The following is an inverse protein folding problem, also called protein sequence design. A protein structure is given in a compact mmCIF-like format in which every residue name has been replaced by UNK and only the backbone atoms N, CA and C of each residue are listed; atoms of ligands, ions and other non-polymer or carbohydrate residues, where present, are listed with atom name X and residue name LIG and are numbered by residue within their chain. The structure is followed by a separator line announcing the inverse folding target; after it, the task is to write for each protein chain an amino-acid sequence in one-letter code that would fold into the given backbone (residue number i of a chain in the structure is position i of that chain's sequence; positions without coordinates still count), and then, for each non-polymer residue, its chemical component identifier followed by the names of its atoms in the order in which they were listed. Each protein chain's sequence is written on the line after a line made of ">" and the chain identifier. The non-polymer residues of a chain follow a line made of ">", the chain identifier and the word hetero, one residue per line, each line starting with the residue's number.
data_IF_168649663104
#
_entry.id   IF_168649663104
#
_cell.length_a   1.000
_cell.length_b   1.000
_cell.length_c   1.000
_cell.angle_alpha   90.00
_cell.angle_beta   90.00
_cell.angle_gamma   90.00
#
_symmetry.space_group_name_H-M   'P 1'
#
loop_
_entity.id
_entity.type
_entity.pdbx_description
1 polymer ?
#
# COMPACT_ATOMS: atom_id res chain seq x y z
N UNK A 1 -45.38 -3.92 -17.14
CA UNK A 1 -44.93 -5.31 -16.88
C UNK A 1 -42.77 -4.76 -16.35
N UNK A 2 -43.08 -5.33 -15.05
CA UNK A 2 -41.78 -4.91 -14.29
C UNK A 2 -41.07 -6.44 -14.77
N UNK A 3 -39.79 -6.46 -15.41
CA UNK A 3 -38.48 -7.65 -15.32
C UNK A 3 -37.86 -7.42 -13.78
N UNK A 4 -38.12 -7.74 -12.75
CA UNK A 4 -37.01 -7.79 -11.61
C UNK A 4 -36.21 -9.52 -11.92
N UNK A 5 -35.24 -9.08 -12.33
CA UNK A 5 -34.32 -9.96 -12.59
C UNK A 5 -34.21 -10.88 -11.26
N UNK A 6 -34.54 -11.93 -10.89
CA UNK A 6 -34.48 -12.66 -9.24
C UNK A 6 -32.96 -12.64 -8.93
N UNK A 7 -33.02 -12.10 -7.87
CA UNK A 7 -31.75 -11.56 -6.78
C UNK A 7 -30.88 -13.46 -7.05
N UNK A 8 -29.81 -13.84 -7.17
CA UNK A 8 -29.28 -14.50 -7.39
C UNK A 8 -28.97 -15.08 -6.15
N UNK A 9 -29.53 -16.15 -5.80
CA UNK A 9 -29.43 -17.39 -4.30
C UNK A 9 -28.01 -16.87 -3.49
N UNK A 10 -28.66 -16.04 -2.21
CA UNK A 10 -28.01 -15.47 -1.08
C UNK A 10 -26.57 -16.66 -1.12
N UNK A 11 -25.29 -16.52 -1.36
CA UNK A 11 -24.56 -17.67 -0.91
C UNK A 11 -24.29 -17.88 0.82
N UNK A 12 -24.73 -19.01 1.45
CA UNK A 12 -24.59 -19.36 2.69
C UNK A 12 -22.83 -19.52 3.09
N UNK A 13 -22.57 -17.78 3.86
CA UNK A 13 -21.35 -17.77 4.30
C UNK A 13 -21.03 -19.15 5.32
N UNK A 14 -21.03 -19.74 4.71
CA UNK A 14 -20.68 -21.40 5.95
C UNK A 14 -19.15 -21.97 5.07
N UNK A 15 -18.47 -22.34 6.09
CA UNK A 15 -17.49 -23.46 5.64
C UNK A 15 -15.64 -22.73 5.21
N UNK A 16 -15.08 -22.68 5.60
CA UNK A 16 -13.45 -22.13 5.35
C UNK A 16 -13.63 -21.33 4.74
N UNK A 17 -13.48 -19.88 5.12
CA UNK A 17 -11.97 -18.95 5.45
C UNK A 17 -10.98 -19.59 5.03
N UNK A 18 -10.05 -19.72 4.13
CA UNK A 18 -8.85 -20.12 4.68
C UNK A 18 -8.61 -19.06 5.71
N UNK A 19 -7.79 -19.02 7.04
CA UNK A 19 -7.71 -18.35 7.73
C UNK A 19 -7.14 -16.67 6.96
N UNK A 20 -7.85 -15.69 7.13
CA UNK A 20 -8.03 -14.63 6.48
C UNK A 20 -6.35 -13.92 6.88
N UNK A 21 -5.21 -13.95 6.35
CA UNK A 21 -3.89 -13.82 6.52
C UNK A 21 -4.17 -12.31 7.26
N UNK A 22 -4.84 -11.50 6.76
CA UNK A 22 -5.41 -10.64 7.56
C UNK A 22 -6.22 -10.17 8.60
N UNK A 23 -7.26 -11.48 8.96
CA UNK A 23 -8.13 -11.15 9.98
C UNK A 23 -7.20 -12.11 11.38
N UNK A 24 -6.16 -12.43 11.04
CA UNK A 24 -5.85 -13.77 11.40
C UNK A 24 -3.82 -13.33 11.61
N UNK A 25 -2.91 -11.86 11.25
CA UNK A 25 -1.85 -11.91 11.30
C UNK A 25 -1.20 -12.99 11.69
N UNK A 26 -0.45 -13.67 11.11
CA UNK A 26 0.83 -14.84 11.33
C UNK A 26 1.80 -13.99 11.69
N UNK A 27 2.84 -14.72 12.68
CA UNK A 27 3.55 -13.94 13.80
C UNK A 27 3.97 -12.73 13.36
N UNK A 28 3.73 -11.58 14.49
CA UNK A 28 4.15 -10.09 14.56
C UNK A 28 5.26 -9.65 14.76
N UNK A 29 6.34 -9.34 13.89
CA UNK A 29 7.91 -9.04 14.15
C UNK A 29 7.54 -7.99 15.70
N UNK A 30 6.42 -7.27 15.14
CA UNK A 30 6.19 -6.24 16.82
C UNK A 30 4.89 -5.75 16.60
N UNK A 31 4.49 -5.34 17.69
CA UNK A 31 2.78 -5.40 17.91
C UNK A 31 2.85 -4.70 19.38
N UNK A 32 1.90 -3.34 19.16
CA UNK A 32 0.92 -2.79 20.61
C UNK A 32 -0.54 -2.99 20.56
N UNK A 33 -1.31 -1.96 21.43
CA UNK A 33 -3.11 -2.11 21.47
C UNK A 33 -3.22 -1.42 19.89
N UNK A 34 -2.67 -0.99 19.02
CA UNK A 34 -3.45 0.10 18.12
C UNK A 34 -2.63 -0.42 16.83
N UNK A 35 -0.87 -1.30 16.68
CA UNK A 35 -0.36 -1.68 15.35
C UNK A 35 -0.03 -2.75 15.75
N UNK A 36 0.56 -3.66 14.54
CA UNK A 36 1.49 -4.54 14.20
C UNK A 36 2.26 -4.90 13.00
N UNK A 37 3.39 -5.05 13.13
CA UNK A 37 4.40 -5.05 11.98
C UNK A 37 4.11 -6.59 11.50
N UNK A 38 4.52 -6.79 10.57
CA UNK A 38 4.80 -8.33 9.48
C UNK A 38 5.26 -8.32 8.81
N UNK A 39 6.00 -9.91 8.27
CA UNK A 39 6.98 -9.36 7.31
C UNK A 39 5.62 -9.43 6.33
N UNK A 40 6.15 -8.91 5.02
CA UNK A 40 5.35 -8.97 3.67
C UNK A 40 5.73 -10.50 3.48
N UNK A 41 4.74 -11.47 3.41
CA UNK A 41 5.13 -12.87 3.43
C UNK A 41 4.34 -13.45 1.50
N UNK A 42 3.93 -12.03 1.32
CA UNK A 42 3.90 -12.02 -0.26
C UNK A 42 4.70 -11.45 -1.08
N UNK A 43 5.74 -11.58 -1.68
CA UNK A 43 6.37 -10.49 -2.33
C UNK A 43 5.54 -9.97 -3.20
N UNK A 44 6.13 -8.99 -3.61
CA UNK A 44 5.40 -8.03 -4.85
C UNK A 44 6.03 -8.91 -6.02
N UNK A 45 4.60 -9.67 -6.66
CA UNK A 45 5.24 -10.50 -8.25
C UNK A 45 5.27 -9.35 -9.27
N UNK A 46 5.92 -9.97 -10.48
CA UNK A 46 6.07 -9.32 -11.49
C UNK A 46 4.62 -8.94 -12.19
N UNK A 47 4.48 -8.31 -13.08
CA UNK A 47 2.62 -7.40 -12.81
C UNK A 47 2.17 -7.23 -12.14
N UNK A 48 2.44 -6.93 -10.46
CA UNK A 48 1.80 -5.77 -9.18
C UNK A 48 2.05 -4.53 -10.12
N UNK A 49 1.34 -3.75 -9.78
CA UNK A 49 0.64 -2.43 -10.26
C UNK A 49 2.01 -1.82 -9.53
N UNK A 50 2.59 -1.97 -8.39
CA UNK A 50 3.39 -1.28 -7.51
C UNK A 50 4.89 -1.77 -8.53
N UNK A 51 5.38 -3.14 -8.29
CA UNK A 51 6.38 -3.17 -9.03
C UNK A 51 6.22 -2.65 -10.53
N UNK A 52 5.24 -2.85 -11.36
CA UNK A 52 5.50 -1.97 -12.66
C UNK A 52 5.92 -0.49 -12.60
N UNK A 53 5.53 -0.08 -11.53
CA UNK A 53 5.32 1.65 -11.00
C UNK A 53 7.01 1.50 -10.66
N UNK A 54 7.46 0.77 -9.91
CA UNK A 54 8.77 0.84 -9.53
C UNK A 54 9.77 0.77 -10.86
N UNK A 55 9.66 -0.14 -11.23
CA UNK A 55 10.65 -0.51 -12.75
C UNK A 55 10.05 0.81 -13.37
N UNK A 56 9.03 1.22 -13.75
CA UNK A 56 9.18 2.36 -14.71
C UNK A 56 10.06 3.75 -13.85
N UNK A 57 9.95 3.78 -12.64
CA UNK A 57 10.78 4.69 -11.92
C UNK A 57 11.96 4.56 -12.09
N UNK A 58 12.55 3.53 -11.58
CA UNK A 58 14.10 3.07 -11.83
C UNK A 58 14.48 3.27 -13.61
N UNK A 59 14.03 3.34 -14.19
CA UNK A 59 14.27 3.23 -15.66
C UNK A 59 13.84 4.87 -16.31
N UNK A 60 13.61 5.43 -15.31
CA UNK A 60 12.80 6.64 -15.68
C UNK A 60 14.39 7.87 -15.19
N UNK A 61 14.47 7.96 -13.92
CA UNK A 61 15.01 8.48 -12.67
C UNK A 61 15.91 7.97 -12.07
N UNK A 62 16.14 6.57 -12.15
CA UNK A 62 17.24 5.75 -11.53
C UNK A 62 16.69 6.16 -9.85
N UNK A 63 16.13 5.69 -9.51
CA UNK A 63 15.49 5.56 -7.27
C UNK A 63 16.60 5.16 -7.35
N UNK A 64 16.71 5.28 -6.00
CA UNK A 64 17.96 4.04 -4.95
C UNK A 64 16.92 3.68 -3.78
N UNK A 65 15.74 4.14 -4.12
CA UNK A 65 14.92 3.58 -2.99
C UNK A 65 13.07 3.90 -2.93
N UNK A 66 12.82 3.35 -1.69
CA UNK A 66 11.03 3.56 -2.18
C UNK A 66 10.13 3.92 -0.82
N UNK A 67 9.75 4.66 -0.44
CA UNK A 67 8.58 4.69 0.63
C UNK A 67 7.09 4.58 -0.06
N UNK A 68 6.87 3.12 -0.14
CA UNK A 68 4.97 2.85 -0.52
C UNK A 68 3.75 3.12 0.88
N UNK A 69 2.60 3.39 0.65
CA UNK A 69 2.11 3.52 1.42
C UNK A 69 0.27 4.11 0.84
N UNK A 70 -0.26 3.84 2.14
CA UNK A 70 -1.86 4.65 1.81
C UNK A 70 -2.31 5.36 2.65
N UNK A 71 -2.84 6.56 2.74
CA UNK A 71 -3.89 6.81 3.40
C UNK A 71 -5.22 6.52 3.77
N UNK A 72 -5.48 6.57 4.88
CA UNK A 72 -7.11 6.46 4.91
C UNK A 72 -7.51 6.94 5.74
N UNK A 73 -8.88 8.19 5.05
CA UNK A 73 -9.72 9.30 5.99
C UNK A 73 -8.87 10.48 5.99
N UNK A 74 -9.33 11.67 6.48
CA UNK A 74 -8.75 12.89 6.03
C UNK A 74 -7.62 13.26 7.29
N UNK A 75 -7.73 12.76 8.48
CA UNK A 75 -6.84 12.61 9.13
C UNK A 75 -5.96 11.96 9.12
N UNK A 76 -5.68 11.16 7.88
CA UNK A 76 -4.53 10.39 7.74
C UNK A 76 -3.93 11.36 6.44
N UNK A 77 -4.50 12.22 6.47
CA UNK A 77 -4.33 13.40 5.14
C UNK A 77 -4.77 12.55 3.51
N UNK A 78 -5.80 11.25 3.90
CA UNK A 78 -6.05 11.30 2.72
C UNK A 78 -6.88 12.57 1.79
N UNK A 79 -6.62 13.13 0.61
CA UNK A 79 -7.49 14.44 0.12
C UNK A 79 -8.56 13.73 -0.75
N UNK A 80 -7.86 12.80 -1.65
CA UNK A 80 -9.02 11.85 -2.79
C UNK A 80 -9.73 11.13 -2.18
N UNK A 81 -10.72 10.85 -2.17
CA UNK A 81 -11.40 9.83 -1.08
C UNK A 81 -11.66 8.45 -2.07
N UNK A 82 -10.75 8.09 -2.82
CA UNK A 82 -10.67 6.75 -3.28
C UNK A 82 -9.62 5.78 -3.36
N UNK A 83 -9.29 4.90 -3.18
CA UNK A 83 -8.39 4.24 -2.57
C UNK A 83 -6.97 4.44 -3.89
N UNK A 84 -5.82 4.72 -3.02
CA UNK A 84 -4.72 5.21 -3.93
C UNK A 84 -4.13 5.05 -2.92
N UNK A 85 -2.68 4.58 -3.67
CA UNK A 85 -1.08 4.11 -3.02
C UNK A 85 -0.22 5.22 -3.99
N UNK A 86 0.51 5.39 -2.37
CA UNK A 86 1.62 6.77 -3.07
C UNK A 86 2.69 5.36 -3.40
N UNK A 87 4.04 5.68 -4.63
CA UNK A 87 5.03 4.89 -4.72
C UNK A 87 6.08 6.17 -4.64
N UNK A 88 6.79 6.84 -4.25
CA UNK A 88 7.87 7.68 -3.91
C UNK A 88 9.14 7.48 -4.08
N UNK A 89 9.60 7.82 -5.08
CA UNK A 89 11.27 7.56 -4.91
C UNK A 89 11.79 8.41 -4.09
N UNK A 90 13.18 7.27 -4.03
CA UNK A 90 13.87 8.39 -2.70
C UNK A 90 15.32 8.02 -3.10
N UNK A 91 15.59 9.08 -2.64
CA UNK A 91 17.67 9.04 -3.18
C UNK A 91 18.52 9.31 -1.75
N UNK A 92 19.76 8.86 -1.85
CA UNK A 92 21.00 9.54 -1.03
C UNK A 92 20.87 10.54 -0.55
N UNK A 93 20.27 11.56 0.53
CA UNK A 93 21.12 13.25 0.15
C UNK A 93 19.21 13.79 0.58
N UNK A 94 18.02 13.17 -0.14
CA UNK A 94 16.84 13.99 -0.89
C UNK A 94 16.42 14.78 0.70
N UNK A 95 15.96 14.14 1.19
CA UNK A 95 15.50 14.75 2.52
C UNK A 95 16.16 14.75 3.92
N UNK A 96 15.93 15.71 4.48
CA UNK A 96 16.86 16.74 5.74
C UNK A 96 16.07 15.56 6.91
N UNK A 97 16.51 14.57 7.49
CA UNK A 97 15.80 13.38 8.72
C UNK A 97 15.21 12.77 7.99
N UNK A 98 15.36 11.64 7.08
CA UNK A 98 14.57 10.38 6.29
C UNK A 98 14.19 9.55 7.48
N UNK A 99 14.13 9.94 8.73
CA UNK A 99 13.74 8.82 9.78
C UNK A 99 12.34 8.50 9.59
N UNK A 100 11.44 7.76 9.13
CA UNK A 100 10.14 6.71 8.20
C UNK A 100 8.95 7.62 8.73
N UNK A 101 9.11 8.75 8.05
CA UNK A 101 7.38 9.53 7.88
C UNK A 101 7.27 9.62 6.76
N UNK A 102 6.38 8.99 6.16
CA UNK A 102 5.79 9.65 4.82
C UNK A 102 5.20 11.01 4.92
N UNK A 103 6.03 11.86 4.83
CA UNK A 103 5.95 13.25 4.71
C UNK A 103 5.85 13.80 2.87
N UNK A 104 5.21 13.98 2.40
CA UNK A 104 4.53 14.38 1.41
C UNK A 104 6.12 14.65 0.32
N UNK A 105 6.06 14.21 -1.22
CA UNK A 105 7.15 14.07 -2.28
C UNK A 105 7.47 15.56 -1.78
N UNK A 106 8.82 15.65 -1.68
CA UNK A 106 10.12 16.55 -0.99
C UNK A 106 10.56 16.30 -3.21
N UNK A 107 10.42 17.78 -3.67
CA UNK A 107 10.85 17.94 -4.60
C UNK A 107 12.38 17.91 -4.59
N UNK A 108 13.09 17.27 -5.21
CA UNK A 108 14.96 17.25 -5.00
C UNK A 108 14.93 18.06 -5.87
N UNK A 109 15.48 19.22 -5.69
CA UNK A 109 15.60 19.88 -6.90
C UNK A 109 17.61 19.31 -7.09
N UNK A 110 17.86 19.37 -9.12
CA UNK A 110 18.70 18.85 -9.20
C UNK A 110 20.05 19.74 -8.89
N UNK A 111 20.72 18.88 -7.81
CA UNK A 111 21.99 19.23 -8.03
C UNK A 111 22.55 19.49 -6.69
N UNK A 112 22.27 18.49 -5.51
CA UNK A 112 22.75 18.60 -3.86
C UNK A 112 23.59 16.90 -4.11
#
# INVERSE_FOLDING_TARGET
>A
MKFRKPLSPEIPLSTRVKACPFCSPQEALARNEHAYMIYDLYPVTRGHIIDEAKSLLDETFGAQGYNIGFNVGENAGQKIMHAHVHVIPRYQGDTPNWRGQLQGVVRAEPGS
#
